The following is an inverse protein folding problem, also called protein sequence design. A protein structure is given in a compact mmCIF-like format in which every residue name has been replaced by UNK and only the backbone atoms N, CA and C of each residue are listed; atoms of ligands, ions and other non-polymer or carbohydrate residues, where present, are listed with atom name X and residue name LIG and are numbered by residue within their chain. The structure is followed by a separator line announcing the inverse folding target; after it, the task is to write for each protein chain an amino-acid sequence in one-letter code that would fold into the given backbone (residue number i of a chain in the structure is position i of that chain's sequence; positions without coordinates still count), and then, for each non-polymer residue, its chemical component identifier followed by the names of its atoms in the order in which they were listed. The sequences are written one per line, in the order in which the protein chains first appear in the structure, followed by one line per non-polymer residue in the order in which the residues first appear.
data_IF_837339760184
#
_entry.id   IF_837339760184
#
_cell.length_a   1.000
_cell.length_b   1.000
_cell.length_c   1.000
_cell.angle_alpha   90.00
_cell.angle_beta   90.00
_cell.angle_gamma   90.00
#
_symmetry.space_group_name_H-M   'P 1'
#
loop_
_entity.id
_entity.type
_entity.pdbx_description
1 polymer ?
#
# COMPACT_ATOMS: atom_id res chain seq x y z
N UNK A 1 -26.90 41.56 -41.60
CA UNK A 1 -27.46 40.76 -40.76
C UNK A 1 -26.43 39.14 -40.60
N UNK A 2 -25.36 39.06 -41.09
CA UNK A 2 -24.34 38.46 -41.21
C UNK A 2 -23.07 38.22 -39.95
N UNK A 3 -22.60 39.86 -39.67
CA UNK A 3 -21.41 40.19 -38.06
C UNK A 3 -22.01 39.76 -37.26
N UNK A 4 -23.42 40.17 -36.70
CA UNK A 4 -24.37 39.66 -35.46
C UNK A 4 -24.44 38.29 -35.18
N UNK A 5 -24.76 37.60 -36.30
CA UNK A 5 -24.23 35.94 -36.58
C UNK A 5 -23.30 35.52 -35.97
N UNK A 6 -22.10 35.75 -37.01
CA UNK A 6 -20.27 35.64 -36.10
C UNK A 6 -20.55 35.34 -35.37
N UNK A 7 -20.61 36.82 -34.77
CA UNK A 7 -20.59 37.06 -32.96
C UNK A 7 -21.25 36.32 -32.19
N UNK A 8 -22.21 36.11 -32.31
CA UNK A 8 -23.31 35.21 -31.71
C UNK A 8 -22.91 33.53 -31.62
N UNK A 9 -21.94 33.40 -32.80
CA UNK A 9 -21.55 31.37 -32.71
C UNK A 9 -20.33 31.68 -31.59
N UNK A 10 -19.20 32.93 -32.03
CA UNK A 10 -18.29 32.75 -31.16
C UNK A 10 -18.10 32.82 -29.98
N UNK A 11 -19.58 33.81 -29.72
CA UNK A 11 -19.35 33.49 -27.77
C UNK A 11 -20.13 32.69 -27.18
N UNK A 12 -20.80 31.75 -28.14
CA UNK A 12 -21.40 30.64 -27.90
C UNK A 12 -20.32 29.37 -27.85
N UNK A 13 -18.87 29.59 -28.91
CA UNK A 13 -18.19 28.43 -28.59
C UNK A 13 -17.29 29.01 -27.48
N UNK A 14 -16.83 29.89 -27.17
CA UNK A 14 -16.27 30.63 -25.80
C UNK A 14 -16.67 30.09 -24.52
N UNK A 15 -17.85 29.95 -24.38
CA UNK A 15 -18.86 29.68 -23.32
C UNK A 15 -18.86 28.29 -23.02
N UNK A 16 -18.48 27.22 -24.09
CA UNK A 16 -18.23 26.01 -23.48
C UNK A 16 -17.21 25.44 -23.07
N UNK A 17 -16.06 26.07 -23.33
CA UNK A 17 -14.86 25.75 -22.86
C UNK A 17 -14.80 25.70 -21.53
N UNK A 18 -14.93 26.53 -20.55
CA UNK A 18 -14.76 26.27 -19.52
C UNK A 18 -15.94 25.72 -18.17
N UNK A 19 -16.72 25.19 -19.12
CA UNK A 19 -17.75 23.95 -18.59
C UNK A 19 -16.75 22.48 -18.08
N UNK A 20 -16.18 22.09 -19.64
CA UNK A 20 -15.87 20.89 -19.76
C UNK A 20 -14.73 20.60 -18.73
N UNK A 21 -13.55 21.92 -18.41
CA UNK A 21 -12.94 21.68 -17.39
C UNK A 21 -12.92 21.72 -16.04
N UNK A 22 -14.04 22.15 -15.36
CA UNK A 22 -14.56 22.09 -14.25
C UNK A 22 -15.31 20.71 -13.82
N UNK A 23 -16.44 20.58 -14.99
CA UNK A 23 -17.15 19.34 -14.59
C UNK A 23 -15.91 17.92 -14.74
N UNK A 24 -15.36 17.87 -15.49
CA UNK A 24 -14.21 16.75 -15.67
C UNK A 24 -13.72 17.12 -14.17
N UNK A 25 -12.76 18.00 -13.62
CA UNK A 25 -11.70 18.53 -12.50
C UNK A 25 -13.31 17.65 -11.41
N UNK A 26 -14.38 18.30 -10.91
CA UNK A 26 -14.84 17.83 -10.07
C UNK A 26 -15.27 16.21 -10.81
N UNK A 27 -15.74 15.33 -11.47
CA UNK A 27 -16.07 14.14 -11.90
C UNK A 27 -14.69 13.23 -11.50
N UNK A 28 -13.65 13.95 -11.64
CA UNK A 28 -12.06 13.00 -11.79
C UNK A 28 -12.13 13.07 -10.09
N UNK A 29 -11.83 14.36 -9.27
CA UNK A 29 -11.72 14.45 -8.01
C UNK A 29 -12.81 13.42 -7.05
N UNK A 30 -13.95 13.64 -7.31
CA UNK A 30 -14.91 12.61 -6.90
C UNK A 30 -14.80 10.59 -7.21
N UNK A 31 -14.10 10.61 -7.76
CA UNK A 31 -13.76 9.31 -8.18
C UNK A 31 -12.65 8.49 -7.89
N UNK A 32 -13.15 7.11 -7.69
CA UNK A 32 -11.79 6.08 -6.81
C UNK A 32 -10.51 6.38 -7.05
N UNK A 33 -10.28 6.98 -8.14
CA UNK A 33 -8.68 7.21 -8.71
C UNK A 33 -8.00 8.33 -7.44
N UNK A 34 -9.08 8.99 -6.88
CA UNK A 34 -8.31 10.36 -6.37
C UNK A 34 -8.08 10.11 -5.06
N UNK A 35 -7.67 9.64 -4.35
CA UNK A 35 -6.45 9.97 -3.15
C UNK A 35 -6.06 11.39 -2.33
N UNK A 36 -5.62 12.24 -3.57
CA UNK A 36 -5.06 13.60 -2.91
C UNK A 36 -5.91 14.95 -2.75
N UNK A 37 -7.09 14.86 -3.58
CA UNK A 37 -8.41 16.13 -3.33
C UNK A 37 -9.34 15.72 -1.99
N UNK A 38 -8.57 16.71 -0.83
CA UNK A 38 -9.16 16.88 0.63
C UNK A 38 -10.33 18.10 0.71
N UNK A 39 -11.34 17.05 -0.05
CA UNK A 39 -12.26 17.61 -0.25
C UNK A 39 -13.97 17.73 1.16
N UNK A 40 -14.08 18.40 1.42
CA UNK A 40 -14.99 18.64 2.81
C UNK A 40 -16.34 17.89 2.02
N UNK A 41 -16.36 16.52 2.85
CA UNK A 41 -17.16 15.42 2.88
C UNK A 41 -16.75 14.40 1.74
N UNK A 42 -16.02 14.17 1.29
CA UNK A 42 -15.25 13.10 0.30
C UNK A 42 -16.30 11.71 0.76
N UNK A 43 -16.96 11.08 -0.28
CA UNK A 43 -17.35 10.08 0.29
C UNK A 43 -16.32 8.74 1.37
N UNK A 44 -15.25 8.86 0.55
CA UNK A 44 -14.02 7.98 1.27
C UNK A 44 -13.64 8.30 2.96
N UNK A 45 -13.76 9.17 3.09
CA UNK A 45 -13.86 9.87 4.53
C UNK A 45 -14.38 10.46 5.21
N UNK A 46 -15.81 9.60 5.14
CA UNK A 46 -17.62 10.01 5.76
C UNK A 46 -16.87 8.69 6.91
N UNK A 47 -17.52 8.61 8.16
CA UNK A 47 -17.22 8.05 9.28
C UNK A 47 -16.24 8.25 9.80
N UNK A 48 -16.10 7.52 11.29
CA UNK A 48 -14.80 7.65 12.24
C UNK A 48 -13.49 6.89 11.23
N UNK A 49 -12.12 7.39 11.64
CA UNK A 49 -11.11 6.79 11.67
C UNK A 49 -11.10 5.35 11.56
N UNK A 50 -10.76 4.74 10.37
CA UNK A 50 -10.83 3.12 9.93
C UNK A 50 -9.71 1.84 10.50
N UNK A 51 -8.67 3.36 10.31
CA UNK A 51 -6.76 2.51 10.18
C UNK A 51 -6.16 2.72 10.96
N UNK A 52 -4.80 2.48 11.12
CA UNK A 52 -4.22 2.71 12.57
C UNK A 52 -4.42 2.39 13.98
N UNK A 53 -3.12 2.64 14.71
CA UNK A 53 -3.90 2.55 15.76
C UNK A 53 -4.56 3.29 16.72
N UNK A 54 -5.42 2.93 17.59
CA UNK A 54 -6.94 3.39 18.49
C UNK A 54 -6.32 4.06 19.49
N UNK A 55 -4.75 3.21 20.12
CA UNK A 55 -4.45 3.39 21.64
C UNK A 55 -3.21 3.83 21.28
N UNK A 56 -2.33 3.99 22.82
CA UNK A 56 -0.67 4.23 22.40
C UNK A 56 0.10 2.66 23.11
N UNK A 57 -0.78 1.84 23.58
CA UNK A 57 -0.12 0.79 23.97
C UNK A 57 0.29 -0.04 23.02
N UNK A 58 1.61 -0.07 23.13
CA UNK A 58 3.18 -0.91 22.26
C UNK A 58 2.40 -2.54 22.06
N UNK A 59 1.52 -3.22 23.72
CA UNK A 59 0.84 -4.27 23.21
C UNK A 59 0.06 -4.61 22.33
N UNK A 60 -0.69 -4.02 21.92
CA UNK A 60 -1.44 -3.81 20.70
C UNK A 60 -0.95 -5.00 19.81
N UNK A 61 0.55 -4.67 19.07
CA UNK A 61 1.09 -5.78 18.34
C UNK A 61 1.79 -6.69 18.75
N UNK A 62 0.94 -7.22 20.07
CA UNK A 62 1.37 -8.59 20.79
C UNK A 62 0.54 -9.80 20.16
N UNK A 63 0.61 -10.15 18.52
CA UNK A 63 -0.28 -11.23 18.49
C UNK A 63 -0.10 -12.31 19.10
N UNK A 64 -0.93 -13.28 19.15
CA UNK A 64 -0.87 -14.80 19.44
C UNK A 64 -1.01 -16.05 18.47
N UNK A 65 -1.67 -15.24 17.45
CA UNK A 65 -1.66 -15.68 16.08
C UNK A 65 -1.53 -14.95 14.87
N UNK A 66 -1.46 -16.09 13.42
CA UNK A 66 -1.19 -14.85 12.48
C UNK A 66 -1.46 -15.77 11.33
N UNK A 67 -2.08 -15.31 10.25
CA UNK A 67 -2.43 -15.87 8.99
C UNK A 67 -2.90 -15.08 8.40
N UNK A 68 -2.41 -15.51 6.89
CA UNK A 68 -2.25 -15.00 5.38
C UNK A 68 -3.74 -14.83 5.23
N UNK A 69 -4.63 -13.83 4.59
CA UNK A 69 -5.78 -14.17 3.81
C UNK A 69 -5.78 -13.66 2.67
N UNK A 70 -5.74 -14.65 1.76
CA UNK A 70 -5.95 -14.81 0.14
C UNK A 70 -6.96 -14.45 -0.11
N UNK A 71 -8.16 -13.84 1.01
CA UNK A 71 -9.39 -13.23 0.31
C UNK A 71 -9.37 -11.57 0.29
N UNK A 72 -8.77 -10.92 1.43
CA UNK A 72 -8.60 -10.01 1.93
C UNK A 72 -7.71 -8.89 0.82
N UNK A 73 -6.23 -9.78 0.76
CA UNK A 73 -5.19 -9.47 -0.18
C UNK A 73 -5.73 -8.70 -1.87
N UNK A 74 -6.65 -10.08 -1.99
CA UNK A 74 -7.61 -9.96 -3.65
C UNK A 74 -8.07 -8.71 -3.92
N UNK A 75 -8.90 -8.38 -2.64
CA UNK A 75 -9.78 -7.06 -2.22
C UNK A 75 -9.29 -6.04 -2.42
N UNK A 76 -8.24 -5.87 -1.62
CA UNK A 76 -7.52 -4.79 -0.84
C UNK A 76 -6.42 -4.32 -2.75
N UNK A 77 -6.17 -5.61 -3.35
CA UNK A 77 -5.54 -5.25 -4.62
C UNK A 77 -6.01 -4.79 -5.93
N UNK A 78 -8.06 -4.89 -5.42
CA UNK A 78 -8.69 -4.18 -6.30
C UNK A 78 -9.05 -2.61 -6.40
N UNK A 79 -8.37 -1.68 -5.20
CA UNK A 79 -8.38 -0.78 -4.95
C UNK A 79 -7.73 0.29 -6.21
N UNK A 80 -8.03 0.81 -6.40
CA UNK A 80 -7.52 1.85 -7.74
C UNK A 80 -6.36 2.20 -7.08
N UNK A 81 -5.00 2.42 -7.47
CA UNK A 81 -3.85 2.62 -6.76
C UNK A 81 -3.12 1.94 -5.88
N UNK A 82 -3.45 0.21 -5.56
CA UNK A 82 -2.79 -0.56 -5.48
C UNK A 82 -2.25 -2.00 -6.43
N UNK A 83 -1.05 -1.98 -6.41
CA UNK A 83 -0.86 -2.52 -7.90
C UNK A 83 -0.92 -4.26 -7.13
N UNK A 84 -0.73 -4.62 -5.57
CA UNK A 84 -0.61 -5.39 -5.09
C UNK A 84 -1.07 -5.38 -3.38
N UNK A 85 -1.61 -6.44 -3.08
CA UNK A 85 -1.44 -6.43 -1.44
C UNK A 85 -1.39 -7.85 -0.97
N UNK A 86 -0.69 -7.94 0.38
CA UNK A 86 -0.49 -9.00 1.57
C UNK A 86 -1.00 -8.47 2.36
N UNK A 87 -2.32 -9.04 2.88
CA UNK A 87 -3.06 -9.11 4.43
C UNK A 87 -2.93 -9.97 5.08
N UNK A 88 -2.03 -9.70 6.25
CA UNK A 88 -2.13 -10.67 7.57
C UNK A 88 -3.38 -10.38 8.27
N UNK A 89 -3.72 -11.97 9.19
CA UNK A 89 -5.00 -11.60 9.81
C UNK A 89 -4.37 -11.89 11.40
N UNK A 90 -4.57 -11.02 12.49
CA UNK A 90 -4.51 -11.66 13.80
C UNK A 90 -5.24 -11.80 14.82
N UNK A 91 -5.13 -11.66 15.87
CA UNK A 91 -6.15 -12.10 17.42
C UNK A 91 -7.09 -10.81 17.42
N UNK A 92 -6.46 -9.96 16.74
CA UNK A 92 -6.65 -8.57 17.58
C UNK A 92 -6.74 -7.48 15.68
N UNK A 93 -5.74 -7.38 14.97
CA UNK A 93 -5.13 -6.49 14.04
C UNK A 93 -5.02 -7.27 12.91
N UNK A 94 -5.56 -6.47 11.68
CA UNK A 94 -5.03 -6.51 10.55
C UNK A 94 -3.59 -5.89 9.90
N UNK A 95 -2.92 -6.72 9.12
CA UNK A 95 -1.51 -6.05 9.03
C UNK A 95 -1.55 -5.96 7.12
N UNK A 96 -1.28 -4.69 6.84
CA UNK A 96 -1.53 -5.22 4.98
C UNK A 96 0.00 -4.08 4.45
N UNK A 97 0.22 -5.15 3.91
CA UNK A 97 1.58 -4.69 2.90
C UNK A 97 1.05 -3.71 1.83
N UNK A 98 1.15 -3.26 1.29
CA UNK A 98 0.65 -2.57 -0.37
C UNK A 98 1.88 -2.35 -1.10
N UNK A 99 1.84 -2.16 -2.19
CA UNK A 99 2.76 -2.37 -3.77
C UNK A 99 1.72 -1.16 -4.39
N UNK A 100 1.87 -0.21 -4.66
CA UNK A 100 1.59 0.88 -5.27
C UNK A 100 1.41 0.93 -6.49
N UNK A 101 0.57 1.78 -7.32
CA UNK A 101 0.43 1.31 -9.16
C UNK A 101 -0.06 2.72 -9.25
N UNK A 102 0.42 3.37 -11.09
CA UNK A 102 0.15 4.70 -11.62
C UNK A 102 -1.14 4.75 -12.04
N UNK A 103 -2.40 3.63 -11.23
CA UNK A 103 -3.56 4.02 -11.54
C UNK A 103 -4.22 5.28 -10.60
N UNK A 104 -3.69 4.90 -9.50
CA UNK A 104 -4.39 6.22 -8.17
C UNK A 104 -3.41 7.48 -8.53
N UNK A 105 -3.95 8.79 -8.12
CA UNK A 105 -3.47 10.16 -7.94
C UNK A 105 -3.60 10.30 -6.78
N UNK A 106 -2.35 11.15 -5.77
CA UNK A 106 -2.52 11.66 -5.06
C UNK A 106 -2.37 10.07 -3.20
N UNK A 107 -1.96 8.68 -3.86
CA UNK A 107 -1.88 8.12 -2.80
C UNK A 107 -0.57 8.46 -1.79
N UNK A 108 -0.03 9.06 -1.98
CA UNK A 108 1.04 9.75 -1.22
C UNK A 108 0.32 11.18 -0.64
N UNK A 109 0.71 11.43 0.65
CA UNK A 109 0.40 13.13 1.16
C UNK A 109 1.28 14.19 0.43
N UNK A 110 1.95 14.07 0.21
CA UNK A 110 2.89 15.25 0.00
C UNK A 110 4.18 14.64 -1.24
N UNK A 111 4.36 15.31 -2.32
CA UNK A 111 4.84 14.89 -3.59
C UNK A 111 6.71 15.40 -3.62
N UNK A 112 7.04 14.50 -4.29
CA UNK A 112 8.41 14.61 -3.67
C UNK A 112 9.16 13.48 -4.39
N UNK A 113 10.52 13.44 -5.39
CA UNK A 113 11.04 12.03 -5.95
C UNK A 113 11.96 11.27 -4.88
N UNK A 114 12.08 11.95 -3.65
CA UNK A 114 12.59 11.31 -2.57
C UNK A 114 11.81 10.50 -1.54
N UNK A 115 10.47 10.30 -2.02
CA UNK A 115 9.99 9.33 -1.15
C UNK A 115 9.37 8.31 -1.78
N UNK A 116 9.35 8.11 -2.87
CA UNK A 116 9.26 6.78 -3.91
C UNK A 116 10.94 6.16 -3.61
N UNK A 117 10.79 4.67 -3.03
CA UNK A 117 11.92 3.85 -3.07
C UNK A 117 11.75 3.38 -4.79
N UNK A 118 11.96 4.26 -5.71
CA UNK A 118 11.99 3.90 -6.91
C UNK A 118 13.33 4.54 -7.53
N UNK A 119 13.95 3.18 -7.99
CA UNK A 119 15.33 3.72 -9.04
C UNK A 119 15.41 3.63 -10.55
N UNK A 120 14.76 4.82 -11.27
CA UNK A 120 14.86 4.74 -12.25
C UNK A 120 16.12 4.75 -13.41
N UNK A 121 17.45 4.74 -12.84
CA UNK A 121 18.34 4.84 -13.58
C UNK A 121 19.04 3.57 -14.07
N UNK A 122 18.12 2.76 -13.81
CA UNK A 122 18.97 1.38 -14.85
C UNK A 122 18.00 1.44 -16.12
N UNK A 123 17.02 2.44 -16.32
CA UNK A 123 16.24 2.02 -17.52
C UNK A 123 17.44 2.64 -18.52
N UNK A 124 18.04 3.87 -18.60
CA UNK A 124 18.95 3.78 -19.89
C UNK A 124 19.90 2.93 -20.11
N UNK A 125 20.39 1.92 -19.07
CA UNK A 125 21.37 0.91 -19.69
C UNK A 125 21.00 -0.07 -19.84
N UNK A 126 19.40 -0.44 -19.67
CA UNK A 126 19.29 -2.02 -19.84
C UNK A 126 19.34 -2.72 -19.22
N UNK A 127 19.26 -3.00 -18.16
CA UNK A 127 19.31 -3.53 -16.90
C UNK A 127 18.32 -3.16 -16.09
N UNK A 128 18.28 -4.60 -15.05
CA UNK A 128 16.46 -4.64 -14.03
C UNK A 128 17.24 -4.08 -12.79
N UNK A 129 18.90 -4.52 -12.64
CA UNK A 129 18.97 -3.70 -10.84
C UNK A 129 20.21 -2.83 -11.64
N UNK A 130 20.28 -2.08 -11.21
CA UNK A 130 21.14 -0.86 -11.61
C UNK A 130 22.44 -1.13 -10.38
N UNK A 131 22.17 -1.38 -9.30
CA UNK A 131 23.22 -1.44 -8.54
C UNK A 131 24.42 -2.28 -8.50
N UNK A 132 23.90 -3.77 -8.82
CA UNK A 132 24.58 -4.55 -9.72
C UNK A 132 24.59 -5.24 -11.01
N UNK A 133 24.15 -4.27 -11.80
CA UNK A 133 24.28 -4.56 -13.30
C UNK A 133 23.41 -5.70 -13.65
N UNK A 134 22.52 -5.94 -12.61
CA UNK A 134 22.18 -7.69 -13.29
C UNK A 134 21.15 -7.34 -14.58
N UNK A 135 21.04 -8.03 -15.56
CA UNK A 135 19.42 -8.20 -16.23
C UNK A 135 18.46 -9.22 -15.67
N UNK A 136 18.68 -9.62 -14.52
CA UNK A 136 18.30 -11.01 -14.49
C UNK A 136 17.25 -10.32 -12.82
N UNK A 137 15.77 -10.39 -12.94
CA UNK A 137 15.01 -10.14 -11.95
C UNK A 137 14.83 -11.33 -10.80
N UNK A 138 15.41 -10.98 -9.30
CA UNK A 138 15.14 -11.65 -8.31
C UNK A 138 13.69 -12.26 -8.10
N UNK A 139 13.07 -12.79 -8.85
CA UNK A 139 11.65 -13.19 -8.34
C UNK A 139 11.42 -13.65 -7.07
N UNK A 140 12.24 -13.71 -5.93
CA UNK A 140 12.13 -13.86 -4.23
C UNK A 140 11.57 -12.75 -3.76
N UNK A 141 11.54 -11.48 -4.47
CA UNK A 141 11.28 -10.08 -3.89
C UNK A 141 9.74 -9.76 -4.25
N UNK A 142 8.89 -9.16 -3.65
CA UNK A 142 7.62 -8.74 -4.39
C UNK A 142 7.34 -7.13 -4.32
N UNK A 143 8.45 -6.34 -3.88
CA UNK A 143 8.36 -5.41 -4.29
C UNK A 143 10.27 -5.20 -4.39
N UNK A 144 10.26 -3.97 -5.39
CA UNK A 144 12.10 -3.75 -5.93
C UNK A 144 11.72 -2.26 -6.15
N UNK A 145 13.81 -1.64 -5.85
CA UNK A 145 13.32 -0.42 -6.35
C UNK A 145 13.03 -0.31 -7.89
N UNK A 146 12.77 -1.35 -8.73
CA UNK A 146 13.36 -1.78 -9.88
C UNK A 146 12.41 -2.03 -10.91
N UNK A 147 11.39 -2.48 -10.31
CA UNK A 147 9.73 -3.15 -10.81
C UNK A 147 8.52 -1.88 -10.76
N UNK A 148 7.84 -1.88 -11.54
CA UNK A 148 7.22 -0.66 -11.92
C UNK A 148 6.21 0.05 -10.91
N UNK A 149 6.19 -1.21 -9.32
CA UNK A 149 5.63 -0.61 -8.35
C UNK A 149 5.95 0.18 -7.75
N UNK A 150 5.64 0.86 -6.75
CA UNK A 150 6.51 1.82 -5.95
C UNK A 150 6.10 1.47 -4.70
N UNK A 151 6.87 1.76 -3.83
CA UNK A 151 6.92 1.80 -2.28
C UNK A 151 7.06 2.80 -1.98
N UNK A 152 7.15 3.21 -0.69
CA UNK A 152 7.17 4.23 -0.08
C UNK A 152 7.86 3.84 1.94
N UNK A 153 8.87 4.37 2.14
CA UNK A 153 9.29 4.18 3.29
C UNK A 153 8.76 4.14 4.54
N UNK A 154 8.32 5.49 4.62
CA UNK A 154 7.26 5.86 5.71
C UNK A 154 5.93 5.37 5.46
N UNK A 155 5.05 4.63 6.19
CA UNK A 155 3.61 4.55 6.40
C UNK A 155 2.68 5.96 6.74
N UNK A 156 3.60 6.72 6.96
CA UNK A 156 2.97 8.22 7.58
C UNK A 156 2.53 9.16 6.07
N UNK A 157 3.28 8.44 5.20
CA UNK A 157 3.74 9.45 3.84
C UNK A 157 2.34 8.67 2.77
N UNK A 158 1.73 7.53 3.39
CA UNK A 158 0.45 7.60 2.60
C UNK A 158 -0.77 7.88 2.83
N UNK A 159 -1.21 8.49 1.46
CA UNK A 159 -2.80 9.18 2.09
C UNK A 159 -3.44 8.79 2.78
N UNK A 160 -3.80 9.70 4.24
CA UNK A 160 -5.29 9.15 4.61
C UNK A 160 -6.26 8.43 3.91
N UNK A 161 -6.72 9.10 2.67
CA UNK A 161 -7.91 8.73 2.01
C UNK A 161 -7.81 7.13 1.32
N UNK A 162 -6.49 6.92 0.96
CA UNK A 162 -6.06 5.66 0.37
C UNK A 162 -6.54 4.68 1.82
N UNK A 163 -5.54 4.94 3.06
CA UNK A 163 -5.88 4.14 4.00
C UNK A 163 -7.16 3.91 4.61
N UNK A 164 -8.10 4.87 4.60
CA UNK A 164 -9.05 5.15 5.00
C UNK A 164 -10.17 4.05 3.99
N UNK A 165 -9.66 4.00 2.48
CA UNK A 165 -10.32 3.45 1.32
C UNK A 165 -10.04 1.58 1.64
N UNK A 166 -8.77 1.40 1.99
CA UNK A 166 -8.21 -0.33 2.49
C UNK A 166 -8.90 -0.24 3.43
N UNK A 167 -8.66 0.44 4.72
CA UNK A 167 -9.48 -0.37 5.59
C UNK A 167 -10.84 -0.43 5.90
N UNK A 168 -11.34 0.08 5.30
CA UNK A 168 -13.05 0.09 4.81
C UNK A 168 -13.43 -1.32 4.45
N UNK A 169 -12.27 -1.80 2.93
CA UNK A 169 -13.00 -2.68 2.81
C UNK A 169 -12.42 -4.11 3.27
N UNK A 170 -11.29 -3.89 4.31
CA UNK A 170 -10.66 -5.10 5.28
C UNK A 170 -11.53 -5.44 5.97
N UNK A 171 -12.15 -4.19 6.81
CA UNK A 171 -13.09 -4.20 8.24
C UNK A 171 -14.57 -4.61 7.17
N UNK A 172 -14.95 -4.52 6.21
CA UNK A 172 -16.41 -4.96 5.36
C UNK A 172 -16.08 -6.17 5.34
N UNK A 173 -14.95 -7.24 5.46
CA UNK A 173 -14.96 -8.53 5.34
C UNK A 173 -14.25 -8.74 6.77
N UNK A 174 -13.55 -8.17 7.38
CA UNK A 174 -13.06 -9.07 8.80
C UNK A 174 -13.37 -7.88 9.40
N UNK A 175 -15.11 -8.16 10.17
CA UNK A 175 -15.48 -6.61 11.20
C UNK A 175 -15.03 -7.13 12.79
N UNK A 176 -14.07 -8.22 12.63
CA UNK A 176 -13.60 -8.37 14.14
C UNK A 176 -12.32 -7.89 14.68
N UNK A 177 -11.91 -7.19 13.54
CA UNK A 177 -10.23 -6.54 13.44
C UNK A 177 -10.53 -5.15 14.03
N UNK A 178 -9.95 -5.18 15.18
CA UNK A 178 -10.00 -3.46 16.22
C UNK A 178 -9.10 -2.65 15.71
N UNK A 179 -7.62 -2.83 14.58
CA UNK A 179 -6.88 -1.74 14.00
C UNK A 179 -6.19 -2.50 12.53
N UNK A 180 -6.94 -1.59 12.11
CA UNK A 180 -5.90 -2.18 10.31
C UNK A 180 -4.45 -0.89 10.09
N UNK A 181 -3.20 -1.82 10.39
CA UNK A 181 -2.13 -1.08 10.04
C UNK A 181 -1.69 -1.63 8.67
N UNK A 182 -1.38 -0.23 7.91
CA UNK A 182 -0.82 -0.12 6.80
C UNK A 182 0.04 0.41 6.06
N UNK A 183 1.26 -0.48 5.56
CA UNK A 183 2.20 0.07 5.14
C UNK A 183 2.82 -0.11 3.53
N UNK A 184 3.35 0.73 3.07
CA UNK A 184 3.95 0.66 1.67
C UNK A 184 5.78 0.39 1.64
N UNK A 185 6.24 -0.07 2.62
CA UNK A 185 7.58 0.04 2.98
C UNK A 185 7.59 -1.18 2.09
N UNK A 186 8.50 -1.14 1.47
CA UNK A 186 9.27 -2.40 0.64
C UNK A 186 9.82 -3.32 1.14
N UNK A 187 10.72 -3.27 2.38
CA UNK A 187 11.20 -4.44 3.57
C UNK A 187 9.72 -5.16 4.13
N UNK A 188 9.08 -4.42 4.77
CA UNK A 188 7.94 -4.48 5.56
C UNK A 188 7.23 -5.48 4.19
N UNK A 189 6.50 -4.71 3.38
CA UNK A 189 5.97 -6.00 1.92
C UNK A 189 6.73 -7.02 1.75
N UNK A 190 8.11 -7.13 1.57
CA UNK A 190 8.50 -8.24 1.35
C UNK A 190 8.94 -9.51 2.10
N UNK A 191 8.97 -8.84 3.58
CA UNK A 191 8.81 -9.71 4.67
C UNK A 191 7.64 -10.46 4.91
N UNK A 192 6.50 -9.63 4.77
CA UNK A 192 4.98 -10.26 4.36
C UNK A 192 4.67 -11.02 3.23
N UNK A 193 5.30 -11.12 2.17
CA UNK A 193 5.45 -12.04 1.34
C UNK A 193 6.28 -13.55 1.46
N UNK A 194 7.31 -12.84 2.64
CA UNK A 194 7.95 -14.42 2.86
C UNK A 194 7.05 -15.03 4.15
N UNK A 195 6.41 -14.13 4.76
CA UNK A 195 5.29 -15.26 5.91
C UNK A 195 4.14 -15.61 5.06
N UNK A 196 3.49 -15.01 3.62
CA UNK A 196 2.51 -15.77 2.69
C UNK A 196 3.09 -16.54 2.14
N UNK A 197 4.26 -16.94 2.03
CA UNK A 197 4.94 -17.99 1.14
C UNK A 197 4.95 -19.39 1.63
N UNK A 198 4.87 -19.04 3.20
CA UNK A 198 4.72 -20.06 4.56
C UNK A 198 3.04 -21.10 4.30
N UNK A 199 2.41 -19.93 4.82
CA UNK A 199 1.17 -19.95 4.39
C UNK A 199 0.81 -21.00 2.52
N UNK A 200 0.99 -20.49 2.15
CA UNK A 200 1.01 -20.84 0.62
C UNK A 200 1.68 -22.27 0.62
N UNK A 201 2.49 -22.56 1.20
CA UNK A 201 2.97 -24.29 1.25
C UNK A 201 2.28 -24.81 2.58
N UNK A 202 1.20 -24.48 2.87
CA UNK A 202 0.62 -25.29 3.90
C UNK A 202 1.14 -24.91 5.21
N UNK A 203 2.55 -24.38 5.41
CA UNK A 203 3.51 -24.82 6.69
C UNK A 203 2.44 -23.68 7.54
N UNK A 204 2.23 -23.79 9.01
CA UNK A 204 1.74 -23.00 9.65
C UNK A 204 2.88 -21.99 10.26
N UNK A 205 2.18 -20.46 10.57
CA UNK A 205 3.11 -19.41 10.77
C UNK A 205 3.46 -19.68 12.62
N UNK A 206 3.31 -20.58 13.46
CA UNK A 206 3.04 -20.23 14.62
C UNK A 206 4.50 -20.13 14.94
N UNK A 207 5.43 -21.22 14.61
CA UNK A 207 6.85 -21.08 15.38
C UNK A 207 7.80 -19.38 14.97
N UNK A 208 7.02 -18.95 14.18
CA UNK A 208 7.78 -17.38 13.58
C UNK A 208 6.32 -15.99 13.85
N UNK A 209 5.42 -16.44 15.24
CA UNK A 209 4.47 -15.50 15.61
C UNK A 209 5.69 -14.67 16.36
N UNK A 210 6.94 -14.71 17.06
CA UNK A 210 6.88 -13.79 18.19
C UNK A 210 8.74 -12.79 16.86
N UNK A 211 9.08 -13.43 15.91
CA UNK A 211 9.79 -12.66 14.85
C UNK A 211 8.65 -11.58 14.03
N UNK A 212 7.20 -11.64 14.08
CA UNK A 212 5.89 -11.66 13.34
C UNK A 212 5.83 -10.30 14.29
N UNK A 213 5.68 -10.16 15.61
CA UNK A 213 5.54 -9.29 16.23
C UNK A 213 6.32 -8.39 16.73
N UNK A 214 7.87 -8.57 16.26
CA UNK A 214 8.88 -7.93 16.48
C UNK A 214 8.49 -6.88 14.90
N UNK A 215 8.36 -7.72 13.86
CA UNK A 215 8.58 -7.16 12.40
C UNK A 215 7.43 -5.95 13.03
N UNK A 216 5.81 -6.11 13.18
CA UNK A 216 5.34 -5.30 12.92
C UNK A 216 5.32 -3.88 14.49
N UNK A 217 5.64 -4.38 15.26
CA UNK A 217 6.26 -3.37 16.26
C UNK A 217 6.94 -2.22 15.78
N UNK A 218 8.04 -2.76 14.81
CA UNK A 218 8.95 -1.64 14.37
C UNK A 218 8.31 -1.13 13.28
N UNK A 219 7.28 -1.77 12.48
CA UNK A 219 6.94 -0.60 11.61
C UNK A 219 5.92 0.11 11.72
N UNK A 220 5.14 -0.27 12.76
CA UNK A 220 4.14 0.83 13.22
C UNK A 220 4.32 1.33 14.74
N UNK A 221 4.79 0.42 15.43
CA UNK A 221 5.16 0.96 16.93
C UNK A 221 6.28 1.77 17.69
N UNK A 222 7.63 1.61 16.83
CA UNK A 222 8.47 2.64 17.06
C UNK A 222 9.40 1.67 17.95
N UNK A 223 9.14 0.12 17.84
CA UNK A 223 10.51 -0.99 18.10
C UNK A 223 11.89 -0.05 17.55
N UNK A 224 12.43 -0.31 18.75
CA UNK A 224 14.00 -0.35 18.11
C UNK A 224 14.72 -1.89 17.47
N UNK A 225 14.40 -2.74 17.85
CA UNK A 225 14.74 -3.83 17.52
C UNK A 225 14.21 -4.27 16.13
N UNK A 226 15.50 -4.18 15.41
CA UNK A 226 15.66 -4.82 13.77
C UNK A 226 15.00 -6.28 13.63
N UNK A 227 14.21 -6.33 13.09
CA UNK A 227 13.45 -7.56 12.61
C UNK A 227 14.28 -8.20 12.07
N UNK A 228 14.17 -9.78 12.28
CA UNK A 228 15.25 -10.73 11.14
C UNK A 228 14.94 -11.35 10.35
N UNK A 229 15.10 -11.12 9.32
CA UNK A 229 14.03 -11.81 7.88
C UNK A 229 13.94 -13.03 8.34
N UNK A 230 12.91 -13.62 7.81
CA UNK A 230 11.71 -14.72 7.95
C UNK A 230 12.94 -15.92 7.35
N UNK A 231 13.23 -15.96 5.97
CA UNK A 231 14.24 -16.62 5.62
C UNK A 231 15.54 -16.80 6.19
N UNK A 232 15.78 -16.17 6.87
CA UNK A 232 17.23 -16.38 7.76
C UNK A 232 16.77 -17.02 9.09
N UNK A 233 15.85 -16.45 10.26
CA UNK A 233 15.54 -17.81 10.49
C UNK A 233 14.58 -18.61 10.75
N UNK A 234 14.41 -19.07 9.00
CA UNK A 234 13.99 -20.21 8.54
C UNK A 234 15.43 -21.16 8.59
N UNK A 235 16.86 -20.40 7.64
CA UNK A 235 17.82 -21.40 7.30
C UNK A 235 18.20 -21.76 8.85
N UNK A 236 18.58 -21.08 10.04
CA UNK A 236 18.69 -21.23 11.45
C UNK A 236 18.53 -22.42 11.83
N UNK A 237 16.70 -22.23 11.44
CA UNK A 237 16.33 -23.61 12.35
C UNK A 237 16.12 -24.80 11.68
N UNK A 238 16.62 -24.69 10.15
CA UNK A 238 17.02 -25.73 9.62
C UNK A 238 18.05 -26.26 9.94
N UNK A 239 19.30 -25.70 10.20
CA UNK A 239 20.57 -25.86 11.03
C UNK A 239 20.59 -26.87 12.23
N UNK A 240 19.64 -26.43 12.92
CA UNK A 240 19.26 -26.91 14.59
C UNK A 240 18.64 -27.97 14.47
N UNK A 241 18.10 -28.75 13.29
CA UNK A 241 17.07 -29.46 13.07
C UNK A 241 18.06 -31.07 12.35
N UNK A 242 19.37 -30.28 12.21
CA UNK A 242 20.02 -31.70 11.77
C UNK A 242 21.29 -31.66 12.46
N UNK A 243 21.23 -31.30 13.70
CA UNK A 243 22.47 -31.99 14.60
C UNK A 243 21.47 -32.55 15.38
#
# INVERSE_FOLDING_TARGET
MTLRLAYAVLAAALAVLPAGCTAYKNKFESSTYDYGSRKPNDPKMLGARMYGSKTADPRQHDNRWVEYSSLLSNEVSRVNGVAGAIVMLTDKNAYVGIMLDWTGVGTIKNGGDRRTDQNMGGSGEGVYNFDTGSPYWNGSQAATPYNSYFAVNDHHELSEELKQTIAGRTRGLAPRVEEVHISANMDFVNELNEYAKEAWAGRSLAPWIDAFNTLVKHQFAGGKTMPTPLRELKARKAARGAQ
#
